data_IF_773151579480
#
_entry.id   IF_773151579480
#
_cell.length_a   1.000
_cell.length_b   1.000
_cell.length_c   1.000
_cell.angle_alpha   90.00
_cell.angle_beta   90.00
_cell.angle_gamma   90.00
#
_symmetry.space_group_name_H-M   'P 1'
#
loop_
_entity.id
_entity.type
_entity.pdbx_description
1 polymer ?
#
# COMPACT_ATOMS: atom_id res chain seq x y z
N UNK A 1 11.94 9.66 14.16
CA UNK A 1 10.93 9.37 13.45
C UNK A 1 9.75 9.70 13.60
N UNK A 2 9.14 9.75 12.47
CA UNK A 2 7.63 9.71 12.52
C UNK A 2 7.18 8.64 12.11
N UNK A 3 5.92 7.88 12.88
CA UNK A 3 5.72 6.45 12.23
C UNK A 3 4.29 7.24 10.77
N UNK A 4 4.30 7.10 9.89
CA UNK A 4 2.67 7.85 9.22
C UNK A 4 1.41 6.07 9.24
N UNK A 5 0.52 7.39 9.50
CA UNK A 5 -0.74 6.40 9.85
C UNK A 5 -1.12 5.23 8.74
N UNK A 6 -1.14 3.99 8.98
CA UNK A 6 -1.36 3.02 8.52
C UNK A 6 -3.22 2.79 8.27
N UNK A 7 -3.61 2.91 7.24
CA UNK A 7 -5.13 3.08 7.16
C UNK A 7 -5.57 1.65 6.31
N UNK A 8 -6.82 1.38 7.28
CA UNK A 8 -7.15 -0.24 6.82
C UNK A 8 -8.19 0.26 5.39
N UNK A 9 -7.90 -0.21 4.23
CA UNK A 9 -8.79 0.07 3.25
C UNK A 9 -10.31 -0.50 3.43
N UNK A 10 -10.47 -1.59 4.19
CA UNK A 10 -11.91 -2.07 4.39
C UNK A 10 -12.75 -0.95 5.51
N UNK A 11 -12.04 -0.31 6.50
CA UNK A 11 -12.90 0.63 7.56
C UNK A 11 -13.59 1.60 6.70
N UNK A 12 -14.51 1.68 7.42
CA UNK A 12 -15.83 2.55 6.63
C UNK A 12 -15.26 3.97 6.44
N UNK A 13 -14.60 4.17 7.60
CA UNK A 13 -13.97 5.83 7.18
C UNK A 13 -12.14 5.99 6.65
N UNK A 14 -12.09 4.99 5.81
CA UNK A 14 -10.20 4.88 5.28
C UNK A 14 -10.39 5.77 4.27
N UNK A 15 -11.36 6.39 3.59
CA UNK A 15 -11.01 7.45 2.45
C UNK A 15 -10.88 8.52 3.16
N UNK A 16 -11.37 9.15 4.44
CA UNK A 16 -11.12 10.52 5.33
C UNK A 16 -9.77 10.45 5.74
N UNK A 17 -9.52 9.33 6.47
CA UNK A 17 -8.14 9.03 7.23
C UNK A 17 -7.04 9.36 6.18
N UNK A 18 -7.20 8.57 5.09
CA UNK A 18 -6.36 8.31 3.65
C UNK A 18 -6.31 10.08 3.30
N UNK A 19 -7.09 10.85 3.52
CA UNK A 19 -6.92 12.05 2.26
C UNK A 19 -6.43 13.05 3.85
N UNK A 20 -6.81 12.85 5.00
CA UNK A 20 -5.84 13.42 6.13
C UNK A 20 -4.01 13.24 5.83
N UNK A 21 -4.01 12.22 5.85
CA UNK A 21 -2.92 11.40 5.81
C UNK A 21 -2.00 12.25 5.09
N UNK A 22 -2.67 12.26 3.87
CA UNK A 22 -2.17 12.73 2.59
C UNK A 22 -1.36 14.61 2.99
N UNK A 23 -3.05 14.88 2.97
CA UNK A 23 -2.93 16.67 3.60
C UNK A 23 -1.75 17.12 4.30
N UNK A 24 -1.84 15.83 5.73
CA UNK A 24 -0.63 16.39 6.80
C UNK A 24 0.55 15.96 6.55
N UNK A 25 0.86 14.96 5.92
CA UNK A 25 2.16 14.52 5.96
C UNK A 25 3.08 14.16 4.23
N UNK A 26 1.98 14.48 3.33
CA UNK A 26 2.03 14.20 1.99
C UNK A 26 2.31 12.81 1.53
N UNK A 27 1.77 11.99 2.33
CA UNK A 27 2.20 9.93 2.20
C UNK A 27 0.53 9.60 2.94
N UNK A 28 0.38 8.65 2.15
CA UNK A 28 -0.34 7.73 2.72
C UNK A 28 -0.41 6.39 2.38
N UNK A 29 -0.40 5.81 3.65
CA UNK A 29 -0.14 4.08 3.53
C UNK A 29 -1.29 3.38 3.84
N UNK A 30 -1.92 2.61 3.00
CA UNK A 30 -2.81 1.41 3.00
C UNK A 30 -2.65 0.22 3.39
N UNK A 31 -3.82 -0.79 4.10
CA UNK A 31 -3.11 -2.27 4.40
C UNK A 31 -4.49 -2.47 3.99
N UNK A 32 -4.67 -3.70 4.20
CA UNK A 32 -5.90 -4.76 3.26
C UNK A 32 -6.54 -4.19 2.21
N UNK A 33 -5.65 -3.50 1.05
CA UNK A 33 -6.43 -2.70 -0.43
C UNK A 33 -6.31 -4.24 -1.44
N UNK A 34 -7.60 -3.89 -2.03
CA UNK A 34 -8.04 -5.00 -3.32
C UNK A 34 -7.34 -5.45 -3.62
N UNK A 35 -5.98 -5.71 -4.36
CA UNK A 35 -5.11 -5.37 -5.41
C UNK A 35 -4.71 -6.73 -4.45
N UNK A 36 -4.86 -8.61 -5.22
CA UNK A 36 -4.41 -9.81 -4.44
C UNK A 36 -2.85 -9.88 -4.50
N UNK A 37 -2.68 -10.08 -3.10
CA UNK A 37 -1.72 -10.09 -2.57
C UNK A 37 -0.17 -11.05 -3.70
N UNK A 38 -1.04 -12.06 -3.90
CA UNK A 38 -0.04 -12.79 -4.92
C UNK A 38 -0.29 -12.78 -6.23
N UNK A 39 -0.77 -11.80 -6.94
CA UNK A 39 -0.39 -10.83 -8.07
C UNK A 39 0.71 -10.08 -7.73
N UNK A 40 0.95 -9.40 -7.18
CA UNK A 40 2.10 -8.97 -6.79
C UNK A 40 3.53 -9.59 -6.64
N UNK A 41 3.51 -10.39 -5.68
CA UNK A 41 4.07 -11.95 -5.52
C UNK A 41 5.11 -12.03 -6.91
N UNK A 42 3.66 -12.57 -8.06
CA UNK A 42 4.18 -13.16 -9.50
C UNK A 42 4.79 -12.30 -10.19
N UNK A 43 4.81 -10.95 -9.96
CA UNK A 43 5.41 -10.00 -10.36
C UNK A 43 6.72 -10.19 -10.56
N UNK A 44 7.21 -9.54 -8.59
CA UNK A 44 8.45 -9.70 -7.97
C UNK A 44 9.17 -10.87 -8.61
N UNK A 45 8.60 -11.78 -8.52
CA UNK A 45 8.94 -13.19 -9.07
C UNK A 45 9.52 -13.29 -10.48
N UNK A 46 8.70 -12.88 -11.55
CA UNK A 46 9.36 -13.09 -12.46
C UNK A 46 9.82 -11.90 -12.85
N UNK A 47 9.65 -10.73 -12.62
CA UNK A 47 10.93 -9.27 -12.76
C UNK A 47 12.42 -9.99 -12.05
N UNK A 48 12.49 -10.98 -10.73
CA UNK A 48 13.62 -11.17 -10.44
C UNK A 48 14.20 -12.16 -11.60
N UNK A 49 13.43 -13.01 -12.09
CA UNK A 49 14.15 -13.95 -12.91
C UNK A 49 14.68 -13.64 -14.37
N UNK A 50 13.89 -12.71 -14.80
CA UNK A 50 14.33 -11.87 -16.42
C UNK A 50 15.64 -11.33 -15.71
N UNK A 51 15.88 -10.53 -14.60
CA UNK A 51 16.88 -9.83 -13.76
C UNK A 51 18.23 -10.85 -14.15
N UNK A 52 18.11 -11.86 -13.73
CA UNK A 52 19.13 -13.26 -13.68
C UNK A 52 19.48 -13.88 -14.47
N UNK A 53 18.93 -14.02 -15.71
CA UNK A 53 19.32 -14.47 -16.69
C UNK A 53 19.94 -13.38 -17.81
#
# INVERSE_FOLDING_TARGET
MQLLPTVDYRASDAASQFVESLRNTGFGVLKNHPIPQSLVESIYKNWQVFFNS
#
